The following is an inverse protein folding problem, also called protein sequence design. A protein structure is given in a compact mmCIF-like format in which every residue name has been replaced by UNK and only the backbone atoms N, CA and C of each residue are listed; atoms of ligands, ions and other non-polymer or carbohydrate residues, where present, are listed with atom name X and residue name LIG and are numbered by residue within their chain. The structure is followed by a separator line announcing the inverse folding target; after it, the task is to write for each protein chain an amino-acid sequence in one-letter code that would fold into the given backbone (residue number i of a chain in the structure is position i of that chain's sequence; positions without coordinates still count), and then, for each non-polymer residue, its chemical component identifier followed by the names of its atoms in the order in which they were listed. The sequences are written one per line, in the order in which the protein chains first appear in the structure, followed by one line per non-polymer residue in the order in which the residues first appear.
data_IF_939571762960
#
_entry.id   IF_939571762960
#
_cell.length_a   1.000
_cell.length_b   1.000
_cell.length_c   1.000
_cell.angle_alpha   90.00
_cell.angle_beta   90.00
_cell.angle_gamma   90.00
#
_symmetry.space_group_name_H-M   'P 1'
#
loop_
_entity.id
_entity.type
_entity.pdbx_description
1 polymer ?
#
# COMPACT_ATOMS: atom_id res chain seq x y z
N UNK A 1 44.67 29.53 -11.94
CA UNK A 1 44.11 28.67 -12.81
C UNK A 1 43.69 27.05 -12.27
N UNK A 2 45.04 26.83 -12.02
CA UNK A 2 45.26 25.19 -11.56
C UNK A 2 44.65 24.62 -10.37
N UNK A 3 44.59 25.52 -9.40
CA UNK A 3 44.42 25.25 -7.79
C UNK A 3 42.78 25.60 -7.34
N UNK A 4 42.17 26.07 -8.68
CA UNK A 4 40.82 26.36 -8.45
C UNK A 4 40.02 24.70 -9.07
N UNK A 5 40.66 24.47 -9.88
CA UNK A 5 40.55 23.07 -11.06
C UNK A 5 40.21 21.84 -10.29
N UNK A 6 41.53 22.34 -9.32
CA UNK A 6 41.54 20.81 -8.30
C UNK A 6 40.78 21.22 -7.34
N UNK A 7 40.13 22.03 -6.69
CA UNK A 7 38.82 22.31 -5.50
C UNK A 7 37.30 21.97 -6.07
N UNK A 8 37.29 22.30 -7.40
CA UNK A 8 36.12 21.56 -7.67
C UNK A 8 36.18 20.21 -8.22
N UNK A 9 37.47 19.95 -8.72
CA UNK A 9 37.23 18.17 -9.21
C UNK A 9 37.33 17.37 -7.21
N UNK A 10 37.23 17.65 -6.70
CA UNK A 10 37.77 17.21 -5.37
C UNK A 10 36.27 17.04 -4.73
N UNK A 11 35.32 18.51 -4.44
CA UNK A 11 34.15 18.44 -4.18
C UNK A 11 33.60 18.10 -5.11
N UNK A 12 33.47 17.74 -7.05
CA UNK A 12 32.63 16.43 -7.32
C UNK A 12 33.04 14.99 -6.95
N UNK A 13 33.95 14.62 -7.06
CA UNK A 13 34.22 13.23 -6.30
C UNK A 13 34.25 12.99 -5.09
N UNK A 14 33.92 14.10 -4.29
CA UNK A 14 33.51 13.74 -2.82
C UNK A 14 31.78 14.13 -2.76
N UNK A 15 31.20 14.43 -3.72
CA UNK A 15 29.31 14.51 -3.63
C UNK A 15 29.16 13.43 -4.43
N UNK A 16 29.94 12.78 -5.46
CA UNK A 16 30.11 11.59 -6.26
C UNK A 16 30.02 10.34 -4.80
N UNK A 17 30.91 10.28 -4.20
CA UNK A 17 31.15 9.33 -3.07
C UNK A 17 30.01 9.21 -1.70
N UNK A 18 29.38 10.50 -1.70
CA UNK A 18 28.44 10.59 -0.59
C UNK A 18 26.89 10.23 -1.47
N UNK A 19 27.09 10.84 -2.58
CA UNK A 19 25.82 10.08 -4.01
C UNK A 19 25.98 8.14 -3.39
N UNK A 20 26.83 7.63 -4.05
CA UNK A 20 27.21 6.47 -3.78
C UNK A 20 26.70 5.62 -2.45
N UNK A 21 27.18 6.27 -1.52
CA UNK A 21 26.95 5.45 -0.42
C UNK A 21 25.61 6.13 0.24
N UNK A 22 24.75 6.71 -0.09
CA UNK A 22 22.91 6.81 -0.17
C UNK A 22 22.53 5.74 -0.93
N UNK A 23 23.08 5.45 -2.03
CA UNK A 23 22.68 4.31 -2.88
C UNK A 23 22.81 2.95 -2.16
N UNK A 24 24.04 2.54 -1.44
CA UNK A 24 24.61 1.56 -0.87
C UNK A 24 23.62 1.24 0.46
N UNK A 25 23.54 2.22 1.21
CA UNK A 25 22.13 2.12 2.19
C UNK A 25 21.11 1.56 1.72
N UNK A 26 20.70 2.42 0.35
CA UNK A 26 19.10 2.00 -0.24
C UNK A 26 19.27 0.68 -0.52
N UNK A 27 20.19 0.29 -0.53
CA UNK A 27 20.10 -1.43 -1.22
C UNK A 27 20.31 -2.17 0.16
N UNK A 28 19.43 -2.18 1.37
CA UNK A 28 19.67 -2.90 2.31
C UNK A 28 18.57 -3.73 2.05
N UNK A 29 18.96 -5.17 1.19
CA UNK A 29 17.65 -6.23 0.54
C UNK A 29 17.39 -6.52 1.85
N UNK A 30 15.66 -5.90 2.21
CA UNK A 30 15.04 -6.70 2.72
C UNK A 30 14.66 -8.22 2.25
N UNK A 31 15.23 -8.97 2.35
CA UNK A 31 14.62 -10.57 2.05
C UNK A 31 13.15 -10.68 2.41
N UNK A 32 12.52 -10.56 1.36
CA UNK A 32 11.08 -10.83 1.44
C UNK A 32 10.55 -11.79 1.99
N UNK A 33 11.27 -13.05 2.32
CA UNK A 33 11.05 -14.61 3.05
C UNK A 33 10.90 -14.15 4.37
N UNK A 34 12.55 -13.19 4.78
CA UNK A 34 12.42 -13.49 6.46
C UNK A 34 12.08 -11.97 6.91
N UNK A 35 11.31 -11.15 6.36
CA UNK A 35 10.50 -9.49 6.60
C UNK A 35 8.75 -9.52 7.00
N UNK A 36 9.39 -9.33 7.80
CA UNK A 36 7.75 -9.04 9.04
C UNK A 36 6.59 -8.89 8.66
N UNK A 37 5.42 -9.89 8.86
CA UNK A 37 4.17 -9.58 8.12
C UNK A 37 3.59 -9.85 9.88
N UNK A 38 3.55 -9.33 10.68
CA UNK A 38 3.37 -9.43 11.75
C UNK A 38 2.01 -7.96 12.37
N UNK A 39 1.41 -8.12 12.65
CA UNK A 39 0.58 -6.86 13.29
C UNK A 39 1.57 -6.07 13.50
N UNK A 40 0.72 -4.29 13.38
CA UNK A 40 1.44 -3.35 13.68
C UNK A 40 0.71 -2.67 15.27
N UNK A 41 -0.45 -3.61 15.62
CA UNK A 41 -1.36 -3.15 16.82
C UNK A 41 -2.31 -2.15 16.44
N UNK A 42 -2.60 -1.77 14.91
CA UNK A 42 -3.26 -0.83 14.38
C UNK A 42 -5.00 -1.26 14.48
N UNK A 43 -4.85 -2.48 14.16
CA UNK A 43 -6.59 -3.26 14.03
C UNK A 43 -6.97 -3.73 15.51
N UNK A 44 -8.20 -2.95 15.41
CA UNK A 44 -8.85 -3.65 16.76
C UNK A 44 -8.98 -5.63 16.62
N UNK A 45 -9.16 -6.16 17.44
CA UNK A 45 -9.24 -7.65 17.43
C UNK A 45 -10.54 -7.37 17.12
N UNK A 46 -10.71 -8.28 16.06
CA UNK A 46 -12.45 -8.91 15.01
C UNK A 46 -13.22 -9.89 15.95
N UNK A 47 -12.37 -10.61 16.93
CA UNK A 47 -12.91 -11.24 17.92
C UNK A 47 -14.11 -10.63 19.00
N UNK A 48 -13.34 -9.52 19.49
CA UNK A 48 -13.65 -8.95 20.41
C UNK A 48 -14.78 -7.68 20.08
N UNK A 49 -14.06 -6.88 19.11
CA UNK A 49 -15.21 -5.85 17.98
C UNK A 49 -16.36 -6.89 17.62
N UNK A 50 -17.70 -6.35 17.64
CA UNK A 50 -19.01 -6.53 17.11
C UNK A 50 -19.27 -5.89 15.96
N UNK A 51 -19.23 -4.27 15.88
CA UNK A 51 -19.43 -3.53 14.90
C UNK A 51 -18.84 -3.69 13.80
N UNK A 52 -19.24 -3.47 12.62
CA UNK A 52 -18.78 -3.47 11.16
C UNK A 52 -17.58 -2.43 11.21
N UNK A 53 -16.53 -2.92 10.32
CA UNK A 53 -15.35 -1.91 10.09
C UNK A 53 -14.94 -1.88 8.72
N UNK A 54 -14.48 -0.22 8.39
CA UNK A 54 -13.61 -0.09 7.44
C UNK A 54 -12.66 0.36 7.47
N UNK A 55 -11.21 0.13 7.29
CA UNK A 55 -9.87 0.08 6.77
C UNK A 55 -9.11 0.04 5.78
N UNK A 56 -8.39 1.85 5.71
CA UNK A 56 -7.31 1.74 4.38
C UNK A 56 -5.90 1.67 5.41
N UNK A 57 -5.30 1.06 4.98
CA UNK A 57 -3.94 1.21 5.29
C UNK A 57 -2.51 1.46 4.11
N UNK A 58 -1.52 1.91 4.08
CA UNK A 58 -0.33 1.90 3.54
C UNK A 58 0.55 1.98 4.44
N UNK A 59 1.60 1.20 3.36
CA UNK A 59 2.98 1.25 3.78
C UNK A 59 4.04 1.60 2.68
N UNK A 60 5.62 1.54 2.97
CA UNK A 60 6.39 1.73 1.96
C UNK A 60 6.46 0.96 0.99
N UNK A 61 6.25 1.03 -0.27
CA UNK A 61 6.50 0.15 -0.96
C UNK A 61 7.47 -0.97 -1.04
N UNK A 62 7.69 -1.91 -1.22
CA UNK A 62 8.61 -3.25 -1.03
C UNK A 62 9.68 -2.58 -1.79
N UNK A 63 11.71 -2.87 -0.84
CA UNK A 63 12.84 -2.55 -1.24
C UNK A 63 12.93 -1.35 -2.12
N UNK A 64 13.68 -0.39 -2.61
CA UNK A 64 13.51 1.05 -2.80
C UNK A 64 12.94 1.81 -3.55
N UNK A 65 11.96 0.83 -3.97
CA UNK A 65 10.47 1.68 -4.29
C UNK A 65 9.60 2.45 -3.28
N UNK A 66 10.04 1.63 -2.05
CA UNK A 66 9.78 2.61 -0.39
C UNK A 66 10.06 4.03 -0.13
N UNK A 67 11.46 4.31 -1.14
CA UNK A 67 11.91 5.26 -1.08
C UNK A 67 10.68 6.85 -1.59
N UNK A 68 9.71 6.56 -2.23
CA UNK A 68 9.14 7.25 -2.90
C UNK A 68 7.53 6.96 -3.25
N UNK A 69 7.32 5.59 -3.03
CA UNK A 69 5.87 5.20 -3.12
C UNK A 69 5.74 4.12 -2.13
N UNK A 70 4.15 4.08 -1.85
CA UNK A 70 3.50 2.99 -0.90
C UNK A 70 2.58 1.95 -1.61
N UNK A 71 2.70 1.00 -1.22
CA UNK A 71 1.46 -0.14 -0.77
C UNK A 71 0.26 0.73 -0.33
N UNK A 72 -1.08 0.33 -0.86
CA UNK A 72 -1.92 0.24 -0.59
C UNK A 72 -3.22 -0.95 -0.24
N UNK A 73 -3.93 -1.01 0.69
CA UNK A 73 -5.15 -2.13 0.93
C UNK A 73 -6.10 -2.23 1.73
N UNK A 74 -7.45 -2.53 1.34
CA UNK A 74 -8.73 -2.20 2.26
C UNK A 74 -8.50 -3.74 3.06
N UNK A 75 -9.13 -3.21 4.50
CA UNK A 75 -9.31 -3.76 5.11
C UNK A 75 -10.96 -3.90 5.67
N UNK A 76 -11.85 -4.82 5.14
CA UNK A 76 -13.49 -5.11 5.92
C UNK A 76 -13.77 -6.05 6.91
N UNK A 77 -14.03 -5.82 7.67
CA UNK A 77 -15.19 -6.84 8.70
C UNK A 77 -16.62 -6.14 8.75
N UNK A 78 -17.06 -7.02 8.22
CA UNK A 78 -18.92 -6.82 8.46
C UNK A 78 -19.06 -7.24 9.92
N UNK A 79 -20.61 -6.89 10.36
CA UNK A 79 -20.94 -6.55 11.84
C UNK A 79 -20.93 -8.09 12.12
N UNK A 80 -20.17 -8.65 13.47
CA UNK A 80 -19.99 -9.98 13.83
C UNK A 80 -19.27 -10.72 12.86
N UNK A 81 -18.41 -10.61 12.20
CA UNK A 81 -18.04 -11.23 11.76
C UNK A 81 -16.22 -11.46 12.26
N UNK A 82 -15.94 -12.70 12.36
CA UNK A 82 -14.83 -13.18 13.40
C UNK A 82 -13.33 -13.01 12.60
N UNK A 83 -13.31 -12.00 11.54
CA UNK A 83 -12.29 -11.71 10.62
C UNK A 83 -12.66 -10.75 9.58
N UNK A 84 -11.72 -9.86 9.31
CA UNK A 84 -11.13 -9.32 8.44
C UNK A 84 -11.17 -9.93 6.96
N UNK A 85 -11.41 -9.34 5.95
CA UNK A 85 -11.45 -9.72 4.68
C UNK A 85 -10.48 -8.20 3.94
N UNK A 86 -9.52 -8.78 3.70
CA UNK A 86 -8.15 -7.54 3.11
C UNK A 86 -8.93 -7.69 1.63
N UNK A 87 -8.48 -6.79 1.23
CA UNK A 87 -8.37 -6.74 -0.94
C UNK A 87 -7.25 -5.85 -0.92
N UNK A 88 -6.27 -6.16 -1.73
CA UNK A 88 -4.85 -5.83 -2.23
C UNK A 88 -5.10 -6.27 -3.69
N UNK A 89 -4.24 -5.62 -4.03
CA UNK A 89 -3.72 -5.16 -5.38
C UNK A 89 -2.15 -6.16 -5.65
N UNK A 90 -1.60 -7.24 -6.14
CA UNK A 90 -0.28 -7.55 -6.16
C UNK A 90 0.47 -7.75 -7.22
N UNK A 91 1.49 -7.22 -8.19
CA UNK A 91 1.91 -7.21 -9.18
C UNK A 91 2.42 -8.87 -9.52
N UNK A 92 3.39 -9.02 -8.61
CA UNK A 92 3.85 -10.46 -8.71
C UNK A 92 2.82 -11.91 -8.84
N UNK A 93 1.77 -11.38 -9.02
CA UNK A 93 0.22 -12.54 -8.90
C UNK A 93 0.27 -12.73 -10.64
N UNK A 94 0.51 -11.84 -11.32
CA UNK A 94 0.21 -11.86 -12.34
C UNK A 94 0.96 -12.61 -13.62
N UNK A 95 2.62 -12.42 -12.94
CA UNK A 95 3.62 -13.89 -13.08
C UNK A 95 3.65 -14.76 -12.98
N UNK A 96 2.35 -15.50 -11.79
CA UNK A 96 2.12 -16.34 -11.87
C UNK A 96 0.78 -16.95 -12.29
N UNK A 97 0.47 -16.43 -13.15
CA UNK A 97 -0.99 -16.54 -14.01
C UNK A 97 -2.10 -16.04 -12.92
N UNK A 98 -2.16 -15.62 -12.06
CA UNK A 98 -3.48 -15.45 -11.49
C UNK A 98 -3.67 -13.93 -11.21
N UNK A 99 -4.64 -13.23 -11.21
CA UNK A 99 -5.12 -11.84 -10.70
C UNK A 99 -4.06 -11.29 -10.04
N UNK A 100 -4.05 -9.95 -10.52
CA UNK A 100 -3.42 -9.35 -9.73
C UNK A 100 -4.06 -8.72 -8.27
N UNK A 101 -5.95 -8.31 -8.59
CA UNK A 101 -6.56 -8.41 -7.31
C UNK A 101 -6.86 -9.77 -6.46
N UNK A 102 -6.28 -9.59 -4.99
CA UNK A 102 -6.52 -10.91 -4.47
C UNK A 102 -7.72 -10.32 -3.10
N UNK A 103 -8.05 -11.32 -2.50
CA UNK A 103 -9.04 -11.31 -1.73
C UNK A 103 -8.82 -12.27 -0.32
N UNK A 104 -8.53 -12.19 1.04
CA UNK A 104 -8.32 -13.34 1.89
C UNK A 104 -8.93 -12.80 3.09
N UNK A 105 -9.09 -13.89 4.32
CA UNK A 105 -9.83 -12.94 5.57
C UNK A 105 -8.23 -13.82 6.30
N UNK A 106 -8.36 -12.95 7.31
CA UNK A 106 -7.44 -12.84 8.43
C UNK A 106 -7.65 -12.12 9.77
N UNK A 107 -6.88 -12.10 10.79
CA UNK A 107 -7.40 -11.67 12.18
C UNK A 107 -6.07 -10.61 12.30
N UNK A 108 -5.44 -10.31 11.18
CA UNK A 108 -4.24 -9.56 11.42
C UNK A 108 -4.19 -8.09 9.77
N UNK A 109 -5.06 -7.56 9.83
CA UNK A 109 -5.33 -6.82 8.69
C UNK A 109 -4.13 -5.40 8.42
N UNK A 110 -3.66 -5.15 9.41
CA UNK A 110 -2.36 -4.51 10.05
C UNK A 110 -1.39 -4.78 9.94
N UNK A 111 -1.04 -5.98 9.09
CA UNK A 111 0.03 -6.58 9.29
C UNK A 111 1.15 -5.80 8.37
N UNK A 112 2.13 -5.82 8.97
CA UNK A 112 3.67 -4.83 8.41
C UNK A 112 3.46 -5.53 7.12
N UNK A 113 3.97 -4.53 5.98
CA UNK A 113 4.34 -4.90 4.41
C UNK A 113 5.38 -5.00 4.59
N UNK A 114 5.95 -6.81 4.54
CA UNK A 114 7.47 -7.10 4.34
C UNK A 114 8.21 -6.18 4.57
N UNK A 115 8.77 -5.98 6.29
CA UNK A 115 9.02 -5.03 7.14
C UNK A 115 8.92 -3.51 7.38
N UNK A 116 8.11 -3.14 6.27
CA UNK A 116 7.30 -1.94 6.66
C UNK A 116 6.11 -1.67 7.19
N UNK A 117 6.05 -0.68 8.04
CA UNK A 117 5.40 -0.51 9.29
C UNK A 117 4.04 0.07 8.32
N UNK A 118 2.92 -0.17 8.68
CA UNK A 118 1.43 -0.13 7.97
C UNK A 118 1.19 1.52 8.62
N UNK A 119 0.41 2.24 7.91
CA UNK A 119 -0.36 3.75 8.59
C UNK A 119 -1.71 3.19 8.29
N UNK A 120 -2.66 3.55 8.83
CA UNK A 120 -3.69 3.41 8.90
C UNK A 120 -4.50 4.86 8.24
N UNK A 121 -4.93 5.10 7.07
CA UNK A 121 -5.43 6.20 6.67
C UNK A 121 -7.03 6.96 7.01
N UNK A 122 -7.46 5.53 6.79
CA UNK A 122 -9.20 5.59 6.99
C UNK A 122 -9.56 4.43 7.81
N UNK A 123 -10.24 4.88 8.74
CA UNK A 123 -11.23 3.99 9.54
C UNK A 123 -12.93 4.48 10.09
N UNK A 124 -13.53 3.79 9.53
CA UNK A 124 -15.38 3.96 9.57
C UNK A 124 -15.87 2.47 10.43
N UNK A 125 -16.47 2.55 11.38
CA UNK A 125 -16.94 1.85 11.93
C UNK A 125 -18.24 2.14 12.27
N UNK A 126 -19.28 0.57 12.80
CA UNK A 126 -20.47 0.52 12.95
C UNK A 126 -21.73 1.31 12.06
N UNK A 127 -22.74 1.65 12.20
CA UNK A 127 -23.81 1.88 11.16
C UNK A 127 -23.21 2.08 9.97
N UNK A 128 -22.18 3.13 9.68
CA UNK A 128 -21.36 3.64 8.95
C UNK A 128 -21.01 3.06 7.86
N UNK A 129 -20.24 2.18 9.00
CA UNK A 129 -19.71 1.16 7.72
C UNK A 129 -20.22 0.24 6.88
N UNK A 130 -21.34 -0.23 8.31
CA UNK A 130 -22.57 -1.54 7.72
C UNK A 130 -23.28 -0.75 6.52
N UNK A 131 -23.68 0.34 6.54
CA UNK A 131 -23.43 0.80 5.10
C UNK A 131 -22.75 0.91 3.80
N UNK A 132 -21.87 1.01 4.01
CA UNK A 132 -20.81 1.23 2.84
C UNK A 132 -20.19 0.21 2.65
N UNK A 133 -20.26 -1.20 3.11
CA UNK A 133 -19.60 -1.92 2.78
C UNK A 133 -20.37 -2.58 1.90
N UNK A 134 -21.52 -3.18 1.33
CA UNK A 134 -21.94 -3.36 0.45
C UNK A 134 -21.46 -2.64 -1.27
N UNK A 135 -21.46 -1.27 -1.00
CA UNK A 135 -20.99 -0.39 -2.48
C UNK A 135 -19.93 -0.79 -2.37
N UNK A 136 -19.01 -1.19 -1.51
CA UNK A 136 -17.43 -1.07 -1.57
C UNK A 136 -17.47 -2.62 -1.96
N UNK A 137 -17.89 -3.57 -2.08
CA UNK A 137 -17.86 -4.80 -2.45
C UNK A 137 -18.40 -4.48 -3.60
N UNK A 138 -19.70 -3.98 -4.00
CA UNK A 138 -20.10 -4.01 -5.75
C UNK A 138 -18.70 -3.11 -6.64
N UNK A 139 -18.11 -2.21 -5.78
CA UNK A 139 -16.90 -1.56 -6.65
C UNK A 139 -15.65 -2.32 -6.43
N UNK A 140 -14.95 -3.17 -6.00
CA UNK A 140 -14.61 -4.10 -5.66
C UNK A 140 -14.70 -5.10 -7.00
N UNK A 141 -15.88 -5.74 -6.77
CA UNK A 141 -16.13 -7.00 -7.94
C UNK A 141 -16.44 -6.42 -9.76
N UNK A 142 -16.48 -5.08 -9.73
CA UNK A 142 -16.40 -4.47 -11.16
C UNK A 142 -15.03 -3.43 -11.11
N UNK A 143 -14.28 -4.03 -10.53
CA UNK A 143 -12.63 -3.26 -10.17
C UNK A 143 -12.21 -4.03 -11.86
N UNK A 144 -11.62 -2.91 -12.82
CA UNK A 144 -11.79 -2.97 -14.45
C UNK A 144 -10.60 -3.97 -14.97
N UNK A 145 -9.69 -3.59 -13.93
CA UNK A 145 -8.01 -3.91 -13.97
C UNK A 145 -7.51 -4.90 -12.85
N UNK A 146 -8.60 -6.10 -12.71
CA UNK A 146 -8.28 -6.76 -11.89
C UNK A 146 -7.41 -7.95 -12.22
N UNK A 147 -6.85 -7.90 -13.55
CA UNK A 147 -6.12 -8.87 -14.11
C UNK A 147 -4.92 -8.59 -14.80
N UNK A 148 -4.67 -7.17 -14.47
CA UNK A 148 -3.71 -6.20 -14.75
C UNK A 148 -2.65 -5.71 -13.88
N UNK A 149 -1.43 -5.43 -13.72
CA UNK A 149 -0.21 -4.63 -12.96
C UNK A 149 0.34 -4.11 -13.89
N UNK A 150 0.61 -2.64 -13.44
CA UNK A 150 1.78 -2.08 -14.52
C UNK A 150 2.42 -1.21 -13.21
N UNK A 151 3.47 -0.76 -12.92
CA UNK A 151 3.82 -0.35 -11.74
C UNK A 151 4.37 1.31 -12.03
N UNK A 152 3.94 1.58 -13.47
CA UNK A 152 4.20 2.94 -13.16
C UNK A 152 3.19 3.01 -14.72
N UNK A 153 2.18 4.06 -14.96
CA UNK A 153 1.17 4.74 -14.41
C UNK A 153 0.79 4.11 -13.42
N UNK A 154 0.30 2.86 -13.89
CA UNK A 154 -0.54 2.18 -13.45
C UNK A 154 -1.30 1.19 -14.55
N UNK A 155 -2.31 0.35 -14.01
CA UNK A 155 -3.03 0.36 -12.81
C UNK A 155 -1.94 -0.40 -11.70
N UNK A 156 -2.20 -0.24 -10.68
CA UNK A 156 -1.24 -1.00 -9.16
C UNK A 156 -2.38 -0.52 -7.99
N UNK A 157 -1.13 -0.98 -6.85
CA UNK A 157 -1.42 -1.41 -5.84
C UNK A 157 -2.35 -0.19 -5.40
N UNK A 158 -2.09 0.59 -5.75
CA UNK A 158 -2.66 2.55 -5.42
C UNK A 158 -4.36 2.77 -6.23
N UNK A 159 -3.71 2.59 -7.77
CA UNK A 159 -4.82 2.45 -8.50
C UNK A 159 -6.33 1.84 -7.80
N UNK A 160 -6.54 0.79 -7.30
CA UNK A 160 -7.30 -0.34 -6.63
C UNK A 160 -8.15 0.52 -5.59
N UNK A 161 -7.59 1.09 -4.66
CA UNK A 161 -8.48 2.08 -3.54
C UNK A 161 -8.68 3.51 -4.12
N UNK A 162 -7.96 3.63 -5.07
CA UNK A 162 -8.52 5.30 -5.52
C UNK A 162 -9.71 5.34 -6.79
N UNK A 163 -9.90 3.89 -7.10
CA UNK A 163 -11.07 3.69 -7.82
C UNK A 163 -12.02 3.15 -6.79
N UNK A 164 -11.82 2.63 -5.71
CA UNK A 164 -12.69 2.16 -4.68
C UNK A 164 -13.94 3.65 -4.21
N UNK A 165 -12.95 4.70 -3.63
CA UNK A 165 -12.74 5.89 -3.51
C UNK A 165 -13.85 6.48 -4.19
N UNK A 166 -13.27 6.34 -5.33
CA UNK A 166 -14.29 7.38 -6.60
C UNK A 166 -15.58 6.72 -6.71
N UNK A 167 -16.00 5.20 -6.60
CA UNK A 167 -16.98 4.95 -6.84
C UNK A 167 -18.41 4.74 -5.38
N UNK A 168 -17.07 5.53 -4.33
CA UNK A 168 -17.79 5.46 -3.08
C UNK A 168 -17.47 6.60 -2.58
N UNK A 169 -17.47 7.68 -2.91
CA UNK A 169 -17.30 9.11 -2.36
C UNK A 169 -17.83 9.26 -1.10
N UNK A 170 -18.74 8.64 -0.31
CA UNK A 170 -19.17 8.87 0.97
C UNK A 170 -17.65 8.40 1.99
N UNK A 171 -17.01 7.32 1.41
CA UNK A 171 -15.04 7.14 2.05
C UNK A 171 -14.71 8.56 2.64
N UNK A 172 -15.01 9.26 1.62
CA UNK A 172 -13.76 10.65 1.95
C UNK A 172 -12.21 10.14 2.03
N UNK A 173 -11.96 9.11 1.00
CA UNK A 173 -10.79 8.27 0.75
C UNK A 173 -9.87 9.73 0.40
N UNK A 174 -8.70 9.81 1.36
CA UNK A 174 -7.37 10.76 0.98
C UNK A 174 -6.26 9.79 0.87
N UNK A 175 -5.69 9.44 -0.32
CA UNK A 175 -4.53 9.09 -0.49
C UNK A 175 -3.32 9.61 -0.46
N UNK A 176 -1.94 9.41 0.20
CA UNK A 176 -1.23 10.29 0.26
C UNK A 176 -0.34 10.47 -1.29
N UNK A 177 0.41 11.31 -1.33
CA UNK A 177 1.06 11.84 -2.84
C UNK A 177 1.62 10.70 -3.29
N UNK A 178 2.43 9.86 -2.10
CA UNK A 178 3.57 8.63 -2.11
C UNK A 178 2.05 7.43 -2.91
N UNK A 179 0.99 7.65 -2.91
CA UNK A 179 0.32 6.99 -3.72
C UNK A 179 0.51 6.83 -5.02
N UNK A 180 1.56 6.78 -5.89
CA UNK A 180 1.75 6.65 -6.76
C UNK A 180 1.09 6.12 -8.08
N UNK A 181 -0.09 5.96 -9.12
CA UNK A 181 -1.17 5.51 -9.51
C UNK A 181 -2.18 5.48 -9.67
N UNK A 182 -2.24 6.11 -7.97
CA UNK A 182 -3.44 6.75 -7.81
C UNK A 182 -4.63 7.23 -8.86
N UNK A 183 -4.04 7.96 -9.47
CA UNK A 183 -4.64 8.92 -10.62
C UNK A 183 -4.53 8.10 -12.31
N UNK A 184 -4.67 7.05 -12.16
CA UNK A 184 -4.93 6.27 -13.03
C UNK A 184 -6.53 5.59 -13.56
N UNK A 185 -7.23 6.38 -12.82
CA UNK A 185 -8.41 6.11 -12.66
C UNK A 185 -8.89 7.38 -13.50
N UNK A 186 -8.20 8.32 -14.05
CA UNK A 186 -9.13 9.59 -14.16
C UNK A 186 -9.52 9.69 -15.71
#
# INVERSE_FOLDING_TARGET
MRIQLSRVIITVLRLLSILSLIFIVACSNSDWRTASRESAGLAADPGIIKEAVIEFYVADAFNWRGLFAVHTWIAIKEKDAEKYTVYEVVGWRINRGKPALVSYQTTIPDRYWYGSKPEKILHITGKKAERLIPKMITAIKVYPWADEYTVFPGPNSNTFPAWVGKQVPELELELPFSAIGSGYID
#
